data_IF_836168630890
#
_entry.id   IF_836168630890
#
_cell.length_a   1.000
_cell.length_b   1.000
_cell.length_c   1.000
_cell.angle_alpha   90.00
_cell.angle_beta   90.00
_cell.angle_gamma   90.00
#
_symmetry.space_group_name_H-M   'P 1'
#
loop_
_entity.id
_entity.type
_entity.pdbx_description
1 polymer ?
#
# COMPACT_ATOMS: atom_id res chain seq x y z
N UNK A 1 13.37 -7.81 3.31
CA UNK A 1 14.11 -7.67 2.76
C UNK A 1 14.42 -6.42 3.91
N UNK A 2 15.92 -6.31 4.21
CA UNK A 2 16.34 -5.64 5.62
C UNK A 2 16.96 -4.46 4.97
N UNK A 3 17.67 -4.45 3.68
CA UNK A 3 18.53 -3.35 3.46
C UNK A 3 18.28 -3.30 1.73
N UNK A 4 18.57 -2.25 1.43
CA UNK A 4 18.29 -2.12 -0.32
C UNK A 4 19.60 -1.75 -0.75
N UNK A 5 20.85 -1.84 -1.69
CA UNK A 5 22.15 -1.57 -2.11
C UNK A 5 21.17 -0.48 -3.39
N UNK A 6 22.22 0.52 -3.64
CA UNK A 6 22.30 1.15 -5.24
C UNK A 6 22.87 -0.01 -6.11
N UNK A 7 22.30 0.04 -6.94
CA UNK A 7 22.47 -0.18 -8.62
C UNK A 7 22.29 -1.92 -8.79
N UNK A 8 21.78 -1.79 -7.61
CA UNK A 8 20.78 -3.41 -7.56
C UNK A 8 19.54 -3.51 -8.51
N UNK A 9 18.84 -4.23 -9.40
CA UNK A 9 18.72 -4.53 -10.60
C UNK A 9 17.31 -4.85 -9.70
N UNK A 10 16.44 -4.48 -9.67
CA UNK A 10 14.98 -4.93 -9.45
C UNK A 10 13.66 -5.44 -10.76
N UNK A 11 13.36 -6.25 -11.06
CA UNK A 11 12.65 -7.05 -12.57
C UNK A 11 11.69 -6.92 -11.80
N UNK A 12 10.50 -6.09 -12.67
CA UNK A 12 9.48 -6.30 -12.72
C UNK A 12 8.35 -7.40 -13.26
N UNK A 13 6.98 -7.34 -12.92
CA UNK A 13 6.60 -8.52 -13.33
C UNK A 13 6.15 -8.41 -14.75
N UNK A 14 6.51 -6.85 -15.31
CA UNK A 14 6.18 -6.70 -16.90
C UNK A 14 7.50 -6.91 -17.67
N UNK A 15 8.67 -7.59 -17.21
CA UNK A 15 10.20 -7.39 -17.13
C UNK A 15 10.91 -6.70 -17.61
N UNK A 16 10.51 -5.47 -17.11
CA UNK A 16 11.22 -4.52 -17.22
C UNK A 16 12.24 -4.43 -15.60
N UNK A 17 13.91 -3.83 -16.13
CA UNK A 17 14.34 -4.13 -15.13
C UNK A 17 14.74 -2.67 -14.58
N UNK A 18 14.49 -2.11 -13.05
CA UNK A 18 14.75 -0.73 -12.64
C UNK A 18 15.61 -1.18 -11.72
N UNK A 19 16.46 0.28 -11.91
CA UNK A 19 17.94 0.32 -10.74
C UNK A 19 17.82 1.14 -9.47
N UNK A 20 18.05 0.58 -8.65
CA UNK A 20 17.92 1.03 -7.30
C UNK A 20 19.13 2.44 -6.93
N UNK A 21 18.55 3.65 -7.03
CA UNK A 21 19.54 4.70 -6.71
C UNK A 21 20.01 4.81 -5.42
N UNK A 22 20.67 5.90 -5.02
CA UNK A 22 21.43 6.18 -3.94
C UNK A 22 20.47 6.42 -3.02
N UNK A 23 19.44 7.30 -2.84
CA UNK A 23 18.20 7.56 -2.14
C UNK A 23 17.84 6.81 -1.44
N UNK A 24 17.27 6.16 -2.74
CA UNK A 24 15.92 4.51 -2.26
C UNK A 24 16.82 3.75 -1.26
N UNK A 25 18.06 3.59 -1.47
CA UNK A 25 18.84 2.72 -0.81
C UNK A 25 19.23 3.05 0.36
N UNK A 26 18.97 4.83 0.71
CA UNK A 26 19.36 4.96 1.88
C UNK A 26 18.62 4.86 3.00
N UNK A 27 17.18 5.45 2.51
CA UNK A 27 15.83 5.36 3.07
C UNK A 27 15.44 4.01 3.19
N UNK A 28 15.54 3.49 2.31
CA UNK A 28 14.89 1.68 2.61
C UNK A 28 15.21 0.90 3.73
N UNK A 29 14.28 0.92 4.53
CA UNK A 29 14.31 -0.36 5.50
C UNK A 29 13.46 -1.46 6.19
N UNK A 30 13.72 -2.17 6.91
CA UNK A 30 12.73 -3.52 7.25
C UNK A 30 11.05 -2.85 7.21
N UNK A 31 10.19 -3.42 6.68
CA UNK A 31 9.07 -3.80 6.65
C UNK A 31 8.54 -2.29 5.92
N UNK A 32 8.85 -2.08 4.63
CA UNK A 32 8.71 -0.99 3.17
C UNK A 32 8.40 -1.61 2.51
N UNK A 33 8.12 -1.59 1.84
CA UNK A 33 7.35 -1.67 0.01
C UNK A 33 8.25 -1.51 -0.72
N UNK A 34 8.58 -1.90 -1.88
CA UNK A 34 9.32 -1.33 -3.31
C UNK A 34 7.91 -2.07 -3.94
N UNK A 35 7.31 -1.10 -5.04
CA UNK A 35 6.70 -1.46 -6.08
C UNK A 35 7.44 -0.27 -7.68
N UNK A 36 7.72 -1.37 -8.61
CA UNK A 36 8.05 -1.02 -9.95
C UNK A 36 6.52 -0.84 -10.26
N UNK A 37 6.90 0.74 -10.74
CA UNK A 37 5.52 0.84 -11.66
C UNK A 37 6.45 1.50 -13.88
N UNK A 38 5.51 1.12 -14.00
CA UNK A 38 6.17 1.67 -15.85
C UNK A 38 6.71 3.00 -16.21
N UNK A 39 6.10 3.98 -15.56
CA UNK A 39 5.94 5.60 -16.09
C UNK A 39 6.85 5.93 -14.68
N UNK A 40 6.71 5.78 -13.72
CA UNK A 40 7.44 6.33 -12.01
C UNK A 40 8.71 5.77 -11.45
N UNK A 41 8.85 4.50 -12.48
CA UNK A 41 9.76 3.28 -11.80
C UNK A 41 9.88 3.36 -10.13
N UNK A 42 10.87 3.38 -9.82
CA UNK A 42 10.61 2.53 -8.40
C UNK A 42 9.96 3.27 -7.05
N UNK A 43 8.69 2.92 -6.83
CA UNK A 43 7.75 3.89 -5.54
C UNK A 43 8.59 3.04 -4.57
N UNK A 44 9.20 3.81 -3.62
CA UNK A 44 9.27 3.67 -2.68
C UNK A 44 7.96 3.76 -1.46
N UNK A 45 7.21 2.84 -0.75
CA UNK A 45 5.99 2.87 0.17
C UNK A 45 6.96 2.66 2.02
N UNK A 46 6.63 3.32 2.55
CA UNK A 46 7.52 3.56 4.43
C UNK A 46 6.70 2.78 4.70
N UNK A 47 6.93 2.19 5.51
CA UNK A 47 6.36 0.77 6.03
C UNK A 47 5.01 1.78 6.89
N UNK A 48 5.17 2.89 7.85
CA UNK A 48 4.23 3.52 8.41
C UNK A 48 2.56 4.16 7.60
N UNK A 49 3.35 4.54 6.58
CA UNK A 49 2.71 4.73 5.87
C UNK A 49 0.96 3.87 4.79
N UNK A 50 1.86 2.68 4.57
CA UNK A 50 1.20 1.46 4.60
C UNK A 50 0.27 0.74 5.45
N UNK A 51 0.85 0.78 6.56
CA UNK A 51 0.17 0.32 8.10
C UNK A 51 -1.18 1.36 8.17
N UNK A 52 -0.97 2.64 7.68
CA UNK A 52 -1.84 3.49 7.98
C UNK A 52 -3.17 3.59 6.60
N UNK A 53 -2.73 3.07 5.73
CA UNK A 53 -3.49 2.86 4.53
C UNK A 53 -4.13 1.36 5.09
N UNK A 54 -3.29 0.53 5.41
CA UNK A 54 -3.97 -1.03 6.27
C UNK A 54 -5.45 -0.43 6.78
N UNK A 55 -5.03 0.43 7.79
CA UNK A 55 -6.29 0.22 9.06
C UNK A 55 -7.17 0.79 8.58
N UNK A 56 -7.11 1.79 7.59
CA UNK A 56 -8.24 2.72 7.10
C UNK A 56 -9.57 1.87 6.09
N UNK A 57 -8.34 1.13 5.24
CA UNK A 57 -8.91 0.29 4.41
C UNK A 57 -10.11 -1.05 5.15
N UNK A 58 -9.43 -1.46 6.08
CA UNK A 58 -10.04 -2.32 6.64
C UNK A 58 -11.39 -2.52 7.66
N UNK A 59 -11.45 -0.62 8.53
CA UNK A 59 -12.02 -0.38 8.79
C UNK A 59 -13.32 0.27 8.22
N UNK A 60 -12.99 0.72 6.63
CA UNK A 60 -14.24 0.82 5.74
C UNK A 60 -14.63 -0.50 5.41
N UNK A 61 -13.78 -1.43 5.06
CA UNK A 61 -14.09 -2.76 4.87
C UNK A 61 -15.04 -3.40 5.67
N UNK A 62 -14.51 -3.59 7.15
CA UNK A 62 -15.61 -4.11 8.16
C UNK A 62 -16.46 -2.96 8.28
N UNK A 63 -16.52 -2.09 8.13
CA UNK A 63 -18.29 -0.87 8.50
C UNK A 63 -19.57 -1.44 6.78
N UNK A 64 -18.77 -1.59 6.08
CA UNK A 64 -19.78 -1.88 4.67
C UNK A 64 -19.87 -3.58 5.09
N UNK A 65 -19.08 -4.47 5.55
CA UNK A 65 -19.43 -5.80 5.92
C UNK A 65 -20.71 -5.55 7.26
N UNK A 66 -20.46 -5.21 7.50
CA UNK A 66 -21.50 -4.72 9.21
C UNK A 66 -22.83 -4.19 8.57
N UNK A 67 -22.64 -3.11 7.61
CA UNK A 67 -24.24 -2.70 6.98
C UNK A 67 -24.91 -3.65 6.08
N UNK A 68 -24.48 -4.64 6.10
CA UNK A 68 -25.56 -6.18 5.17
C UNK A 68 -25.76 -6.22 6.47
N UNK A 69 -26.03 -6.50 7.63
CA UNK A 69 -26.77 -6.42 8.62
C UNK A 69 -27.40 -5.88 8.74
N UNK A 70 -27.90 -4.63 9.01
CA UNK A 70 -28.71 -3.37 9.36
C UNK A 70 -30.27 -3.81 8.77
N UNK A 71 -31.27 -3.87 9.48
CA UNK A 71 -32.05 -3.76 9.33
C UNK A 71 -32.89 -2.34 9.05
N UNK A 72 -33.75 -2.88 7.89
CA UNK A 72 -34.52 -1.55 7.46
C UNK A 72 -35.14 -0.26 7.92
N UNK A 73 -35.60 -0.59 9.04
CA UNK A 73 -36.15 0.31 9.80
C UNK A 73 -35.03 1.43 10.68
N UNK A 74 -33.94 0.59 10.52
CA UNK A 74 -32.58 2.07 11.29
C UNK A 74 -32.21 2.82 9.94
N UNK A 75 -32.37 2.13 8.78
CA UNK A 75 -31.76 2.87 7.82
C UNK A 75 -32.73 4.34 7.27
N UNK A 76 -34.35 3.75 7.67
CA UNK A 76 -35.69 4.55 7.37
C UNK A 76 -35.05 5.64 8.59
N UNK A 77 -34.87 5.61 9.52
CA UNK A 77 -34.69 6.73 10.59
C UNK A 77 -33.29 6.95 10.77
N UNK A 78 -32.20 6.63 9.61
CA UNK A 78 -31.08 7.62 9.49
C UNK A 78 -31.49 8.63 8.36
N UNK A 79 -32.47 8.78 7.65
CA UNK A 79 -32.62 9.47 6.51
C UNK A 79 -33.73 10.30 6.59
N UNK A 80 -34.66 9.98 7.58
CA UNK A 80 -35.71 10.76 8.05
C UNK A 80 -35.07 11.76 9.19
#
# INVERSE_FOLDING_TARGET
>A
MNELKQGTQILAADGQAFTVDADLARVFGPGDRLVADGEAGLLHIPAAELRTATLAVDAAAAAFSDMAGVADEAIIAFYD
#
